data_IF_056477518228
#
_entry.id   IF_056477518228
#
_cell.length_a   1.000
_cell.length_b   1.000
_cell.length_c   1.000
_cell.angle_alpha   90.00
_cell.angle_beta   90.00
_cell.angle_gamma   90.00
#
_symmetry.space_group_name_H-M   'P 1'
#
loop_
_entity.id
_entity.type
_entity.pdbx_description
1 polymer ?
#
# COMPACT_ATOMS: atom_id res chain seq x y z
N UNK A 1 -58.07 11.72 15.82
CA UNK A 1 -56.76 10.38 14.99
C UNK A 1 -56.20 11.30 14.62
N UNK A 2 -55.09 11.79 15.12
CA UNK A 2 -53.97 12.21 14.29
C UNK A 2 -53.23 10.76 13.53
N UNK A 3 -53.16 11.43 12.61
CA UNK A 3 -51.66 10.63 11.59
C UNK A 3 -50.54 10.82 11.84
N UNK A 4 -50.27 10.08 12.46
CA UNK A 4 -48.62 10.30 12.50
C UNK A 4 -47.75 10.81 10.98
N UNK A 5 -47.22 11.74 11.65
CA UNK A 5 -46.75 12.98 10.55
C UNK A 5 -45.49 11.67 10.52
N UNK A 6 -45.50 11.68 9.01
CA UNK A 6 -44.08 10.66 8.17
C UNK A 6 -43.18 11.61 9.31
N UNK A 7 -42.39 12.32 9.60
CA UNK A 7 -41.43 12.54 10.21
C UNK A 7 -40.93 11.59 11.61
N UNK A 8 -41.84 11.34 12.04
CA UNK A 8 -41.32 10.03 13.38
C UNK A 8 -40.50 9.18 13.10
N UNK A 9 -39.31 9.19 13.29
CA UNK A 9 -38.60 8.40 13.00
C UNK A 9 -38.61 7.43 14.24
N UNK A 10 -39.24 6.13 13.74
CA UNK A 10 -39.43 4.66 14.93
C UNK A 10 -37.89 4.54 15.79
N UNK A 11 -38.58 4.25 17.13
CA UNK A 11 -37.22 4.46 18.10
C UNK A 11 -36.37 3.22 17.72
N UNK A 12 -37.00 2.07 16.63
CA UNK A 12 -36.62 0.72 16.45
C UNK A 12 -35.13 0.99 15.21
N UNK A 13 -35.96 1.65 14.55
CA UNK A 13 -35.27 2.34 13.47
C UNK A 13 -33.73 3.00 13.49
N UNK A 14 -33.97 3.98 14.88
CA UNK A 14 -32.61 4.98 15.49
C UNK A 14 -31.82 3.91 16.10
N UNK A 15 -32.43 3.05 16.69
CA UNK A 15 -31.29 2.12 17.25
C UNK A 15 -30.78 0.73 16.33
N UNK A 16 -31.21 0.54 15.46
CA UNK A 16 -30.78 -0.17 13.95
C UNK A 16 -29.34 1.01 13.37
N UNK A 17 -30.07 1.95 13.56
CA UNK A 17 -29.30 2.83 12.25
C UNK A 17 -27.66 2.93 13.16
N UNK A 18 -27.88 3.45 14.57
CA UNK A 18 -26.85 2.86 15.49
C UNK A 18 -26.13 1.98 15.69
N UNK A 19 -26.71 0.97 16.03
CA UNK A 19 -25.87 -0.43 15.59
C UNK A 19 -25.19 -0.27 14.41
N UNK A 20 -25.59 -0.17 13.11
CA UNK A 20 -24.59 0.05 11.47
C UNK A 20 -23.73 0.92 11.81
N UNK A 21 -24.07 2.23 12.17
CA UNK A 21 -22.94 3.69 12.05
C UNK A 21 -21.40 2.93 12.89
N UNK A 22 -22.03 2.80 13.59
CA UNK A 22 -21.07 2.46 14.87
C UNK A 22 -19.66 1.00 13.80
N UNK A 23 -20.38 0.28 13.37
CA UNK A 23 -18.98 -0.51 12.72
C UNK A 23 -18.71 0.04 11.50
N UNK A 24 -19.39 0.56 10.46
CA UNK A 24 -19.08 1.20 9.26
C UNK A 24 -18.24 2.59 9.59
N UNK A 25 -17.97 2.70 10.77
CA UNK A 25 -17.06 4.32 10.83
C UNK A 25 -16.03 3.51 11.17
N UNK A 26 -16.01 2.50 12.35
CA UNK A 26 -14.75 1.61 12.17
C UNK A 26 -14.04 1.18 10.70
N UNK A 27 -14.44 0.39 10.31
CA UNK A 27 -14.44 0.27 9.17
C UNK A 27 -13.57 1.15 7.88
N UNK A 28 -14.22 2.33 7.98
CA UNK A 28 -13.64 3.61 7.03
C UNK A 28 -12.68 3.52 7.69
N UNK A 29 -12.43 3.91 8.67
CA UNK A 29 -11.54 4.56 9.47
C UNK A 29 -9.90 3.08 9.66
N UNK A 30 -10.26 2.04 9.69
CA UNK A 30 -9.40 0.99 9.42
C UNK A 30 -9.22 0.93 7.83
N UNK A 31 -10.06 1.03 6.92
CA UNK A 31 -9.44 1.16 5.72
C UNK A 31 -8.47 2.31 5.18
N UNK A 32 -8.96 3.68 5.76
CA UNK A 32 -8.19 4.63 5.84
C UNK A 32 -6.65 4.80 6.10
N UNK A 33 -6.62 4.08 7.38
CA UNK A 33 -5.27 3.07 8.04
C UNK A 33 -4.65 2.35 6.94
N UNK A 34 -5.34 1.67 5.89
CA UNK A 34 -4.77 0.34 5.55
C UNK A 34 -4.16 1.33 4.11
N UNK A 35 -5.16 2.29 3.65
CA UNK A 35 -4.70 3.00 2.69
C UNK A 35 -3.21 4.01 3.18
N UNK A 36 -2.98 4.79 3.85
CA UNK A 36 -2.06 5.40 4.83
C UNK A 36 -0.58 4.16 4.22
N UNK A 37 -0.92 2.91 5.17
CA UNK A 37 0.43 2.28 5.23
C UNK A 37 0.14 2.10 3.93
N UNK A 38 -0.43 1.29 2.87
CA UNK A 38 0.06 1.34 1.31
C UNK A 38 0.98 2.61 0.76
N UNK A 39 0.71 3.99 1.26
CA UNK A 39 1.45 4.65 0.49
C UNK A 39 2.81 4.96 0.79
N UNK A 40 2.70 4.42 2.29
CA UNK A 40 3.99 4.29 3.10
C UNK A 40 5.04 3.37 2.30
N UNK A 41 4.36 2.31 2.06
CA UNK A 41 4.49 1.12 1.29
C UNK A 41 5.83 1.29 0.22
N UNK A 42 4.81 1.89 -0.56
CA UNK A 42 5.39 2.15 -2.21
C UNK A 42 6.16 3.33 -1.98
N UNK A 43 6.15 4.56 -1.66
CA UNK A 43 7.20 5.20 -1.36
C UNK A 43 8.10 4.11 -0.58
N UNK A 44 9.11 3.36 0.40
CA UNK A 44 9.44 2.89 0.59
C UNK A 44 9.89 1.49 -0.85
N UNK A 45 8.99 1.31 -1.62
CA UNK A 45 9.21 0.26 -2.83
C UNK A 45 9.73 0.90 -3.73
N UNK A 46 9.42 2.52 -3.99
CA UNK A 46 10.04 3.02 -5.04
C UNK A 46 11.74 3.68 -4.48
N UNK A 47 11.97 3.88 -3.44
CA UNK A 47 13.24 4.40 -2.88
C UNK A 47 13.89 3.55 -3.07
N UNK A 48 13.48 1.29 -2.40
CA UNK A 48 14.94 0.64 -2.86
C UNK A 48 14.80 0.32 -4.18
N UNK A 49 13.72 0.36 -4.99
CA UNK A 49 14.09 0.63 -6.57
C UNK A 49 15.42 1.26 -7.21
N UNK A 50 14.80 2.82 -6.67
CA UNK A 50 15.94 4.06 -7.07
C UNK A 50 16.98 2.92 -6.41
N UNK A 51 17.52 3.17 -5.41
CA UNK A 51 18.78 2.81 -4.95
C UNK A 51 19.06 1.66 -5.52
N UNK A 52 18.56 0.59 -6.01
CA UNK A 52 19.03 -0.67 -6.70
C UNK A 52 19.68 -0.56 -7.74
N UNK A 53 18.91 0.26 -8.83
CA UNK A 53 19.05 0.47 -9.90
C UNK A 53 20.28 1.71 -10.18
N UNK A 54 20.52 2.31 -9.12
CA UNK A 54 21.58 3.28 -8.92
C UNK A 54 22.61 2.31 -8.82
N UNK A 55 22.34 1.72 -7.77
CA UNK A 55 24.06 0.78 -7.55
C UNK A 55 24.11 0.09 -9.02
N UNK A 56 23.24 -0.73 -9.19
CA UNK A 56 23.28 -1.14 -10.48
C UNK A 56 24.14 -0.52 -11.73
N UNK A 57 24.21 0.70 -11.59
CA UNK A 57 24.55 1.19 -12.65
C UNK A 57 25.63 1.65 -12.22
N UNK A 58 25.92 1.81 -10.71
CA UNK A 58 27.14 1.85 -10.39
C UNK A 58 28.52 0.56 -10.47
N UNK A 59 27.64 -0.41 -10.37
CA UNK A 59 28.51 -1.73 -10.28
C UNK A 59 28.78 -1.64 -11.98
N UNK A 60 28.00 -1.51 -13.11
CA UNK A 60 28.04 -1.41 -14.25
C UNK A 60 29.44 -0.61 -15.03
N UNK A 61 29.20 0.97 -14.06
CA UNK A 61 30.23 1.55 -14.23
C UNK A 61 31.67 1.40 -13.83
N UNK A 62 31.93 1.01 -12.59
CA UNK A 62 32.60 0.10 -12.30
C UNK A 62 33.64 -0.94 -12.56
N UNK A 63 32.68 -1.85 -13.22
CA UNK A 63 33.04 -2.81 -14.02
C UNK A 63 33.74 -2.33 -15.39
N UNK A 64 33.34 -1.18 -15.85
CA UNK A 64 34.01 -0.88 -16.95
C UNK A 64 35.41 0.21 -16.60
N UNK A 65 35.45 0.57 -15.14
CA UNK A 65 36.61 1.67 -14.69
C UNK A 65 37.62 0.38 -14.58
N UNK A 66 37.91 -0.94 -13.85
CA UNK A 66 38.41 -1.87 -13.58
C UNK A 66 39.25 -1.96 -14.62
N UNK A 67 38.47 -2.14 -15.89
CA UNK A 67 39.43 -2.68 -16.98
C UNK A 67 40.85 -1.38 -17.51
N UNK A 68 40.36 -0.40 -17.04
CA UNK A 68 41.53 0.94 -16.89
C UNK A 68 42.46 1.48 -16.54
N UNK A 69 42.19 0.63 -14.98
CA UNK A 69 42.85 1.12 -12.99
C UNK A 69 43.53 -0.13 -12.27
N UNK A 70 44.58 -0.69 -13.12
CA UNK A 70 45.42 -1.38 -12.01
C UNK A 70 45.98 -0.90 -11.33
N UNK A 71 45.67 0.02 -10.20
CA UNK A 71 45.92 -0.28 -8.78
C UNK A 71 44.90 0.60 -7.84
N UNK A 72 45.26 0.03 -6.83
CA UNK A 72 44.46 0.94 -5.67
C UNK A 72 42.79 0.24 -5.53
N UNK A 73 43.12 -0.92 -4.03
CA UNK A 73 41.99 -1.05 -3.80
C UNK A 73 41.08 -0.24 -3.03
N UNK A 74 39.61 0.32 -3.76
CA UNK A 74 38.63 0.74 -2.82
C UNK A 74 37.95 -0.37 -1.60
N UNK A 75 38.35 -0.14 -0.63
CA UNK A 75 37.37 -0.68 0.50
C UNK A 75 36.07 -0.68 0.75
N UNK A 76 35.27 -0.61 -0.54
CA UNK A 76 34.27 -1.24 -0.48
C UNK A 76 33.91 -2.56 -0.52
N UNK A 77 33.78 -2.98 0.23
CA UNK A 77 33.39 -4.59 0.69
C UNK A 77 31.70 -4.40 -0.28
N UNK A 78 31.91 -4.74 -1.65
CA UNK A 78 30.57 -5.29 -1.90
C UNK A 78 30.62 -6.63 -1.45
N UNK A 79 29.22 -7.28 -1.06
CA UNK A 79 29.40 -8.33 -0.29
C UNK A 79 29.47 -9.58 -1.63
N UNK A 80 30.76 -10.56 -1.47
CA UNK A 80 30.98 -11.37 -2.55
C UNK A 80 29.45 -12.35 -2.95
N UNK A 81 28.02 -12.15 -2.41
CA UNK A 81 27.24 -12.61 -2.80
C UNK A 81 25.53 -11.71 -2.78
N UNK A 82 26.24 -10.31 -3.82
CA UNK A 82 25.24 -9.39 -4.03
C UNK A 82 24.73 -9.74 -5.75
N UNK A 83 23.85 -10.15 -5.00
CA UNK A 83 22.56 -10.85 -6.60
C UNK A 83 21.84 -9.74 -6.77
N UNK A 84 21.88 -8.63 -7.58
CA UNK A 84 20.95 -7.36 -7.91
C UNK A 84 19.79 -8.14 -8.47
N UNK A 85 19.98 -9.33 -9.72
CA UNK A 85 18.64 -9.87 -10.27
C UNK A 85 18.11 -10.78 -9.22
N UNK A 86 18.10 -10.87 -8.05
CA UNK A 86 17.92 -11.66 -7.26
C UNK A 86 16.66 -10.59 -6.37
N UNK A 87 17.62 -9.13 -5.74
CA UNK A 87 16.95 -8.19 -5.28
C UNK A 87 15.64 -7.37 -6.34
N UNK A 88 16.00 -7.04 -7.66
CA UNK A 88 14.63 -6.77 -8.62
C UNK A 88 13.82 -7.80 -8.60
N UNK A 89 14.01 -9.31 -8.73
CA UNK A 89 12.82 -10.08 -8.64
C UNK A 89 12.39 -10.32 -7.26
N UNK A 90 12.90 -9.70 -6.70
CA UNK A 90 12.13 -9.13 -4.90
C UNK A 90 10.97 -8.54 -5.62
N UNK A 91 11.53 -7.30 -5.17
CA UNK A 91 10.74 -6.12 -5.39
C UNK A 91 9.90 -6.25 -6.49
N UNK A 92 10.48 -6.66 -7.62
CA UNK A 92 8.75 -6.81 -8.58
C UNK A 92 7.91 -7.93 -7.86
N UNK A 93 8.14 -8.70 -7.17
CA UNK A 93 7.58 -9.70 -6.31
C UNK A 93 6.24 -8.85 -5.19
N UNK A 94 7.12 -8.64 -4.30
CA UNK A 94 6.72 -7.34 -3.33
C UNK A 94 5.37 -6.10 -4.11
N UNK A 95 5.77 -5.53 -5.09
CA UNK A 95 4.68 -4.79 -6.16
C UNK A 95 3.48 -5.06 -6.62
N UNK A 96 3.97 -6.40 -7.07
CA UNK A 96 2.60 -7.23 -7.58
C UNK A 96 1.59 -7.62 -6.60
N UNK A 97 2.06 -8.00 -5.50
CA UNK A 97 1.79 -8.09 -4.27
C UNK A 97 0.83 -7.02 -3.12
N UNK A 98 1.69 -5.87 -3.55
CA UNK A 98 0.51 -4.50 -2.86
C UNK A 98 -0.20 -4.23 -4.00
N UNK A 99 0.09 -4.34 -5.60
CA UNK A 99 -1.50 -3.99 -6.64
C UNK A 99 -2.55 -5.40 -6.24
N UNK A 100 -1.87 -5.95 -5.82
CA UNK A 100 -3.34 -7.24 -5.20
C UNK A 100 -3.67 -6.90 -3.95
N UNK A 101 -3.17 -6.40 -2.97
CA UNK A 101 -3.83 -5.72 -1.57
C UNK A 101 -4.84 -4.29 -2.24
N UNK A 102 -4.08 -3.71 -2.76
CA UNK A 102 -4.58 -2.54 -3.47
C UNK A 102 -6.30 -2.76 -3.78
N UNK A 103 -6.20 -3.48 -5.28
CA UNK A 103 -7.30 -4.30 -5.58
C UNK A 103 -8.60 -4.46 -4.95
N UNK A 104 -7.77 -5.30 -3.50
CA UNK A 104 -8.90 -6.16 -2.27
C UNK A 104 -9.30 -4.76 -2.09
N UNK A 105 -8.87 -3.71 -1.17
CA UNK A 105 -9.41 -2.54 -0.67
C UNK A 105 -10.00 -1.68 -1.84
N UNK A 106 -9.67 -1.79 -2.99
CA UNK A 106 -10.56 -0.83 -3.38
C UNK A 106 -12.10 -1.40 -3.78
N UNK A 107 -12.14 -3.02 -4.12
CA UNK A 107 -13.53 -3.86 -3.79
C UNK A 107 -14.20 -3.43 -2.17
N UNK A 108 -13.63 -3.23 -0.98
CA UNK A 108 -13.65 -3.51 -0.02
C UNK A 108 -14.56 -1.83 0.42
N UNK A 109 -13.80 -0.74 -0.27
CA UNK A 109 -14.25 0.26 -0.36
C UNK A 109 -15.62 0.45 -1.05
N UNK A 110 -16.12 -0.24 -2.47
CA UNK A 110 -16.74 0.14 -3.24
C UNK A 110 -17.99 -0.48 -1.91
N UNK A 111 -17.92 -1.53 -1.48
CA UNK A 111 -19.07 -2.55 -0.67
C UNK A 111 -18.95 -1.37 0.62
N UNK A 112 -18.13 -0.80 1.04
CA UNK A 112 -18.59 -0.13 2.64
C UNK A 112 -19.77 1.34 1.80
N UNK A 113 -19.33 1.57 0.42
CA UNK A 113 -19.95 2.87 0.17
C UNK A 113 -21.86 2.66 -0.57
N UNK A 114 -21.16 1.24 -0.46
CA UNK A 114 -22.89 0.83 -0.81
C UNK A 114 -23.83 0.57 0.10
N UNK A 115 -23.05 -0.20 1.20
CA UNK A 115 -23.90 -0.10 2.11
C UNK A 115 -24.28 0.79 3.04
N UNK A 116 -23.71 1.96 2.87
CA UNK A 116 -23.91 3.28 3.75
C UNK A 116 -24.85 4.41 2.72
N UNK A 117 -24.87 4.09 1.68
CA UNK A 117 -25.92 4.18 0.83
C UNK A 117 -27.34 3.68 0.75
N UNK A 118 -27.45 2.87 1.14
CA UNK A 118 -28.86 1.81 1.65
C UNK A 118 -28.89 2.18 3.36
N UNK A 119 -27.99 2.90 4.31
CA UNK A 119 -28.40 3.45 5.56
C UNK A 119 -29.35 4.53 5.51
N UNK A 120 -28.87 5.54 4.24
CA UNK A 120 -28.97 7.13 4.60
C UNK A 120 -30.37 6.42 3.65
#
# INVERSE_FOLDING_TARGET
>A
MTEPTSDEVHPIELTVQALLDSPLEMLNLNLKSLYESQMILRSILHKIESTLNETGENLRRGAFATDKLNHEEPNNEIPEHFDLKMYLETVIRIRKKLKAVENIINVVETRITRMEKKIQ
#
